data_IF_002512314554
#
_entry.id   IF_002512314554
#
_cell.length_a   1.000
_cell.length_b   1.000
_cell.length_c   1.000
_cell.angle_alpha   90.00
_cell.angle_beta   90.00
_cell.angle_gamma   90.00
#
_symmetry.space_group_name_H-M   'P 1'
#
loop_
_entity.id
_entity.type
_entity.pdbx_description
1 polymer ?
#
# COMPACT_ATOMS: atom_id res chain seq x y z
N UNK A 1 -12.46 8.25 13.55
CA UNK A 1 -11.44 7.96 12.54
C UNK A 1 -11.61 6.01 12.85
N UNK A 2 -11.95 5.32 12.70
CA UNK A 2 -11.24 3.33 12.81
C UNK A 2 -10.67 3.19 11.57
N UNK A 3 -9.86 1.86 12.43
CA UNK A 3 -8.89 1.14 11.11
C UNK A 3 -9.32 -0.45 11.76
N UNK A 4 -9.87 -1.08 10.54
CA UNK A 4 -10.53 -2.29 10.61
C UNK A 4 -9.88 -3.12 9.36
N UNK A 5 -10.17 -4.15 9.56
CA UNK A 5 -9.71 -5.63 8.27
C UNK A 5 -10.97 -5.53 7.18
N UNK A 6 -10.69 -5.50 5.87
CA UNK A 6 -11.28 -5.38 4.83
C UNK A 6 -12.12 -6.80 4.83
N UNK A 7 -13.65 -6.15 3.96
CA UNK A 7 -14.41 -7.65 3.92
C UNK A 7 -14.80 -7.14 2.87
N UNK A 8 -15.63 -7.89 2.25
CA UNK A 8 -16.71 -8.35 1.35
C UNK A 8 -17.95 -7.16 1.06
N UNK A 9 -17.86 -6.29 2.41
CA UNK A 9 -18.69 -5.52 2.61
C UNK A 9 -18.20 -4.01 1.71
N UNK A 10 -16.87 -4.17 2.02
CA UNK A 10 -16.37 -3.21 1.57
C UNK A 10 -15.75 -2.74 0.02
N UNK A 11 -15.56 -3.87 -0.30
CA UNK A 11 -15.23 -3.77 -1.71
C UNK A 11 -15.72 -2.85 -2.60
N UNK A 12 -17.25 -2.35 -2.99
CA UNK A 12 -17.34 -1.67 -3.44
C UNK A 12 -16.45 -0.13 -3.45
N UNK A 13 -16.71 0.38 -2.20
CA UNK A 13 -15.72 1.63 -1.81
C UNK A 13 -14.25 1.59 -2.13
N UNK A 14 -13.76 0.69 -1.82
CA UNK A 14 -12.32 0.28 -2.13
C UNK A 14 -12.23 0.36 -3.73
N UNK A 15 -13.31 -0.05 -4.76
CA UNK A 15 -12.96 -0.10 -5.88
C UNK A 15 -13.26 1.15 -6.56
N UNK A 16 -14.25 2.19 -5.98
CA UNK A 16 -14.42 3.54 -6.10
C UNK A 16 -13.43 4.16 -5.92
N UNK A 17 -12.81 4.56 -4.99
CA UNK A 17 -11.52 5.12 -4.19
C UNK A 17 -10.35 4.54 -5.54
N UNK A 18 -10.08 3.47 -5.60
CA UNK A 18 -9.01 2.51 -6.30
C UNK A 18 -9.15 3.28 -7.68
N UNK A 19 -10.41 3.33 -8.85
CA UNK A 19 -10.86 3.45 -9.50
C UNK A 19 -10.38 5.64 -10.03
N UNK A 20 -10.58 5.86 -9.35
CA UNK A 20 -10.05 7.59 -8.97
C UNK A 20 -8.95 7.47 -9.08
N UNK A 21 -8.04 7.10 -8.42
CA UNK A 21 -6.59 7.10 -8.39
C UNK A 21 -6.18 6.13 -9.90
N UNK A 22 -6.45 5.47 -10.33
CA UNK A 22 -6.47 4.73 -11.99
C UNK A 22 -6.30 6.17 -12.80
N UNK A 23 -7.90 6.61 -12.76
CA UNK A 23 -7.91 7.36 -14.01
C UNK A 23 -7.35 8.79 -14.16
N UNK A 24 -6.83 9.50 -12.11
CA UNK A 24 -6.48 10.67 -12.19
C UNK A 24 -5.02 10.87 -11.63
N UNK A 25 -4.64 9.73 -11.11
CA UNK A 25 -3.46 9.52 -10.56
C UNK A 25 -2.32 8.49 -11.09
N UNK A 26 -0.97 8.79 -10.15
CA UNK A 26 0.35 8.35 -10.99
C UNK A 26 0.03 7.33 -9.58
N UNK A 27 -0.20 7.40 -9.04
CA UNK A 27 0.45 6.25 -7.88
C UNK A 27 0.13 4.77 -7.99
N UNK A 28 -0.83 4.70 -8.83
CA UNK A 28 -0.68 3.52 -9.81
C UNK A 28 -0.47 3.28 -11.21
N UNK A 29 0.35 2.46 -11.58
CA UNK A 29 0.37 2.13 -13.08
C UNK A 29 -0.68 1.37 -13.96
N UNK A 30 -1.91 0.78 -13.23
CA UNK A 30 -2.87 0.33 -13.90
C UNK A 30 -3.91 2.10 -14.52
N UNK A 31 -3.98 1.58 -16.07
CA UNK A 31 -4.58 2.57 -16.77
C UNK A 31 -6.35 2.38 -16.68
N UNK A 32 -6.96 0.91 -16.55
CA UNK A 32 -7.88 0.58 -16.46
C UNK A 32 -8.52 0.39 -15.71
N UNK A 33 -9.87 1.10 -14.96
CA UNK A 33 -9.66 0.61 -13.69
C UNK A 33 -10.66 -0.71 -14.00
N UNK A 34 -9.64 -1.41 -12.44
CA UNK A 34 -10.92 -3.36 -12.13
C UNK A 34 -12.21 -2.75 -11.58
N UNK A 35 -12.95 -4.14 -12.15
CA UNK A 35 -14.15 -4.01 -11.60
C UNK A 35 -14.42 -4.53 -10.13
N UNK A 36 -15.51 -4.54 -9.75
CA UNK A 36 -15.76 -4.82 -7.94
C UNK A 36 -15.81 -6.07 -7.90
N UNK A 37 -15.82 -6.93 -8.75
CA UNK A 37 -15.67 -8.53 -8.74
C UNK A 37 -13.96 -8.57 -9.35
N UNK A 38 -13.13 -7.93 -10.12
CA UNK A 38 -11.68 -8.27 -9.90
C UNK A 38 -11.16 -7.70 -8.32
N UNK A 39 -11.84 -7.02 -7.98
CA UNK A 39 -11.26 -6.23 -6.54
C UNK A 39 -11.35 -7.01 -5.02
N UNK A 40 -12.72 -7.95 -5.46
CA UNK A 40 -12.59 -8.85 -4.76
C UNK A 40 -11.98 -9.88 -4.39
N UNK A 41 -11.53 -10.38 -5.99
CA UNK A 41 -10.57 -11.71 -6.54
C UNK A 41 -9.26 -11.35 -5.30
N UNK A 42 -8.98 -10.24 -5.52
CA UNK A 42 -7.62 -9.40 -4.93
C UNK A 42 -7.72 -9.55 -3.92
N UNK A 43 -8.67 -9.28 -2.94
CA UNK A 43 -9.19 -9.59 -1.63
C UNK A 43 -8.69 -11.02 -1.02
N UNK A 44 -9.89 -12.02 -1.72
CA UNK A 44 -9.68 -13.34 -1.45
C UNK A 44 -8.03 -14.03 -1.62
N UNK A 45 -7.41 -13.79 -2.63
CA UNK A 45 -5.80 -13.97 -2.94
C UNK A 45 -4.68 -13.53 -2.03
N UNK A 46 -5.18 -12.20 -1.57
CA UNK A 46 -4.22 -11.70 -0.72
C UNK A 46 -4.51 -12.00 0.91
N UNK A 47 -5.44 -12.19 1.09
CA UNK A 47 -5.87 -13.11 2.60
C UNK A 47 -6.00 -14.67 2.14
N UNK A 48 -5.94 -15.30 1.40
CA UNK A 48 -4.82 -16.66 0.64
C UNK A 48 -3.35 -16.64 1.36
N UNK A 49 -2.86 -15.98 0.74
CA UNK A 49 -1.57 -15.86 0.90
C UNK A 49 -0.84 -15.46 2.31
N UNK A 50 -2.04 -14.72 3.34
CA UNK A 50 -1.44 -14.25 4.93
C UNK A 50 -1.31 -12.81 4.69
N UNK A 51 -1.67 -12.10 3.62
CA UNK A 51 -1.53 -10.56 3.84
C UNK A 51 -2.44 -9.95 4.73
N UNK A 52 -2.40 -8.98 4.21
CA UNK A 52 -3.08 -7.54 5.86
C UNK A 52 -3.78 -6.76 4.54
N UNK A 53 -5.09 -6.45 4.53
CA UNK A 53 -5.94 -5.62 4.09
C UNK A 53 -6.81 -4.93 5.23
N UNK A 54 -6.55 -3.34 5.31
CA UNK A 54 -7.23 -2.38 6.24
C UNK A 54 -7.81 -1.34 5.97
N UNK A 55 -9.03 -1.03 6.04
CA UNK A 55 -10.21 0.17 5.94
C UNK A 55 -9.76 1.00 6.90
N UNK A 56 -9.68 2.18 6.23
CA UNK A 56 -10.10 3.48 7.39
C UNK A 56 -11.58 3.95 6.79
N UNK A 57 -12.34 4.11 8.72
CA UNK A 57 -13.87 4.67 8.21
C UNK A 57 -13.78 5.39 9.04
N UNK A 58 -13.88 6.88 8.72
CA UNK A 58 -14.62 7.87 9.60
C UNK A 58 -16.03 7.70 9.85
N UNK A 59 -17.15 7.72 10.94
CA UNK A 59 -18.53 7.64 11.09
C UNK A 59 -18.50 6.21 10.08
N UNK A 60 -19.66 5.55 8.94
CA UNK A 60 -20.09 5.08 8.48
C UNK A 60 -19.42 5.15 6.99
N UNK A 61 -18.47 6.11 6.70
CA UNK A 61 -17.59 6.45 5.65
C UNK A 61 -16.85 5.59 5.07
N UNK A 62 -16.21 4.89 4.42
CA UNK A 62 -14.70 4.24 4.01
C UNK A 62 -13.98 5.31 3.57
N UNK A 63 -12.86 5.58 4.16
CA UNK A 63 -11.96 7.16 3.35
C UNK A 63 -10.69 6.59 2.66
N UNK A 64 -10.32 5.87 2.93
CA UNK A 64 -9.12 5.45 2.34
C UNK A 64 -9.06 3.51 2.98
N UNK A 65 -7.94 2.72 2.43
CA UNK A 65 -7.33 1.67 2.68
C UNK A 65 -6.09 1.37 2.58
N UNK A 66 -5.17 0.12 3.04
CA UNK A 66 -4.26 -0.18 3.16
C UNK A 66 -4.08 -1.38 2.90
N UNK A 67 -2.77 -1.78 1.97
CA UNK A 67 -2.94 -3.62 2.11
C UNK A 67 -1.10 -3.80 1.69
N UNK A 68 -0.96 -4.66 2.61
CA UNK A 68 0.65 -5.41 2.74
C UNK A 68 0.54 -6.64 1.91
N UNK A 69 1.04 -6.94 0.53
CA UNK A 69 0.96 -8.15 0.11
C UNK A 69 2.73 -8.52 -0.26
N UNK A 70 3.04 -10.34 -0.55
CA UNK A 70 4.26 -10.69 -0.76
C UNK A 70 4.95 -9.45 -1.86
N UNK A 71 6.06 -8.73 -1.74
CA UNK A 71 6.30 -8.11 -2.36
C UNK A 71 7.33 -9.11 -3.84
N UNK A 72 7.73 -10.11 -3.88
CA UNK A 72 7.64 -10.72 -4.81
C UNK A 72 7.96 -12.08 -5.18
N UNK A 73 7.55 -13.25 -6.08
CA UNK A 73 6.99 -14.69 -5.76
C UNK A 73 8.18 -15.06 -5.30
N UNK A 74 8.97 -15.08 -5.58
CA UNK A 74 10.57 -15.96 -4.95
C UNK A 74 10.33 -16.12 -3.82
N UNK A 75 10.83 -17.55 -3.61
CA UNK A 75 10.38 -17.50 -1.78
C UNK A 75 11.49 -17.01 -0.99
N UNK A 76 12.89 -16.39 -1.63
CA UNK A 76 13.81 -15.70 -0.68
C UNK A 76 13.43 -14.67 -0.14
N UNK A 77 12.27 -13.68 -0.84
CA UNK A 77 11.65 -12.62 -0.24
C UNK A 77 10.49 -13.12 0.77
N UNK A 78 10.34 -14.29 0.98
CA UNK A 78 9.02 -14.21 1.97
C UNK A 78 8.35 -13.66 3.22
N UNK A 79 9.62 -13.25 3.54
CA UNK A 79 9.70 -12.19 4.85
C UNK A 79 9.64 -10.61 4.51
N UNK A 80 9.73 -10.49 3.35
CA UNK A 80 9.78 -8.78 2.94
C UNK A 80 7.86 -8.76 2.09
N UNK A 81 7.61 -7.88 2.46
CA UNK A 81 6.27 -6.92 2.18
C UNK A 81 6.36 -5.80 1.06
N UNK A 82 5.06 -5.61 0.33
CA UNK A 82 4.93 -4.40 -0.43
C UNK A 82 3.53 -3.92 0.45
N UNK A 83 3.84 -2.32 0.72
CA UNK A 83 2.63 -1.99 1.03
C UNK A 83 1.97 -0.50 -0.01
N UNK A 84 1.15 -0.50 -0.07
CA UNK A 84 0.07 -0.16 -0.86
C UNK A 84 -0.96 1.29 -0.01
N UNK A 85 -1.23 2.13 -0.25
CA UNK A 85 -2.09 2.96 0.71
C UNK A 85 -3.24 3.91 -0.39
N UNK A 86 -4.30 3.89 -0.42
CA UNK A 86 -5.22 4.80 -1.26
C UNK A 86 -6.01 5.65 -0.38
N UNK A 87 -6.10 6.58 -0.72
CA UNK A 87 -7.04 7.42 0.30
C UNK A 87 -8.37 8.01 -0.73
N UNK A 88 -9.41 8.30 -0.16
CA UNK A 88 -10.35 9.04 -1.17
C UNK A 88 -10.07 10.70 -1.27
N UNK A 89 -9.74 10.93 -1.80
CA UNK A 89 -9.22 12.05 -2.51
C UNK A 89 -9.91 13.73 -1.68
N UNK A 90 -10.95 13.70 -0.97
CA UNK A 90 -11.71 14.64 -0.42
C UNK A 90 -11.33 14.35 0.94
N UNK A 91 -10.29 13.06 1.37
CA UNK A 91 -10.69 12.66 2.95
C UNK A 91 -9.21 12.77 2.90
N UNK A 92 -7.93 13.20 2.04
CA UNK A 92 -6.18 13.31 2.01
C UNK A 92 -5.92 14.40 3.06
N UNK A 93 -4.71 14.30 4.00
CA UNK A 93 -3.68 15.36 4.77
C UNK A 93 -5.14 15.24 6.00
N UNK A 94 -5.84 14.77 6.82
CA UNK A 94 -6.42 14.08 7.82
C UNK A 94 -6.01 13.41 8.74
N UNK A 95 -4.45 12.62 8.46
CA UNK A 95 -4.06 11.37 9.41
C UNK A 95 -3.98 10.07 8.70
N UNK A 96 -5.36 10.00 7.86
CA UNK A 96 -5.50 8.47 7.77
C UNK A 96 -4.22 7.72 6.98
N UNK A 97 -3.94 8.13 6.15
CA UNK A 97 -2.61 7.46 5.70
C UNK A 97 -1.80 6.55 6.70
N UNK A 98 -1.15 7.81 7.59
CA UNK A 98 -0.25 7.64 8.66
C UNK A 98 -1.38 6.16 9.68
N UNK A 99 -2.56 6.27 9.99
CA UNK A 99 -3.30 5.14 11.01
C UNK A 99 -3.07 4.15 9.93
N UNK A 100 -3.42 4.23 8.81
CA UNK A 100 -3.50 2.97 8.08
C UNK A 100 -2.08 2.28 7.92
N UNK A 101 -0.73 2.99 7.99
CA UNK A 101 0.41 2.06 7.48
C UNK A 101 0.64 1.67 8.87
N UNK A 102 0.48 2.74 9.89
CA UNK A 102 1.10 2.51 11.41
C UNK A 102 0.22 1.20 11.58
N UNK A 103 -0.91 0.91 11.60
CA UNK A 103 -1.36 -0.53 11.89
C UNK A 103 -1.08 -1.31 11.24
N UNK A 104 -0.71 -1.37 9.79
CA UNK A 104 -0.53 -2.45 9.00
C UNK A 104 1.23 -3.01 9.39
N UNK A 105 2.26 -1.95 9.73
CA UNK A 105 2.91 -2.12 10.50
C UNK A 105 3.21 -2.91 11.43
N UNK A 106 2.13 -2.49 12.41
CA UNK A 106 2.13 -3.44 13.50
C UNK A 106 1.85 -4.61 13.71
N UNK A 107 0.47 -5.16 12.51
CA UNK A 107 0.42 -6.10 12.31
C UNK A 107 1.48 -7.28 11.70
N UNK A 108 2.56 -6.70 10.69
CA UNK A 108 3.10 -7.15 9.80
C UNK A 108 4.27 -7.74 10.67
N UNK A 109 5.01 -6.78 11.98
CA UNK A 109 5.69 -7.21 13.19
C UNK A 109 5.50 -7.91 14.06
N UNK A 110 3.94 -8.13 14.28
CA UNK A 110 3.44 -9.50 14.52
C UNK A 110 3.83 -10.53 14.25
N UNK A 111 3.60 -10.65 13.01
CA UNK A 111 3.18 -11.75 12.03
C UNK A 111 4.81 -12.18 11.66
N UNK A 112 6.16 -12.02 12.70
CA UNK A 112 7.49 -11.83 12.33
C UNK A 112 7.71 -10.85 10.89
N UNK A 113 7.39 -10.47 9.95
CA UNK A 113 7.92 -10.31 8.66
C UNK A 113 8.94 -9.28 8.93
N UNK A 114 10.01 -9.09 8.50
CA UNK A 114 11.35 -7.83 8.39
C UNK A 114 11.42 -6.68 7.45
N UNK A 115 10.90 -6.84 6.19
CA UNK A 115 11.07 -6.05 5.58
C UNK A 115 9.84 -5.40 5.06
N UNK A 116 9.26 -3.95 4.88
CA UNK A 116 8.03 -3.80 3.86
C UNK A 116 9.02 -2.70 2.88
N UNK A 117 9.14 -2.83 1.76
CA UNK A 117 9.12 -1.98 0.62
C UNK A 117 7.75 -0.96 0.12
N UNK A 118 8.25 0.13 -0.24
CA UNK A 118 7.23 0.83 -0.71
C UNK A 118 7.73 1.47 -2.04
N UNK A 119 6.79 0.78 -3.06
CA UNK A 119 6.82 1.68 -4.44
C UNK A 119 6.18 2.44 -5.26
N UNK A 120 6.71 3.89 -4.80
CA UNK A 120 6.29 4.93 -4.76
C UNK A 120 6.39 5.62 -6.50
N UNK A 121 5.16 5.75 -6.80
CA UNK A 121 5.30 6.53 -8.92
C UNK A 121 4.99 7.66 -8.65
N UNK A 122 5.86 8.54 -9.04
CA UNK A 122 5.90 9.68 -9.62
C UNK A 122 6.77 10.60 -9.65
N UNK A 123 7.35 11.55 -9.95
CA UNK A 123 8.51 12.32 -10.10
C UNK A 123 8.58 13.30 -8.91
N UNK A 124 7.58 13.23 -8.20
CA UNK A 124 7.58 14.36 -6.90
C UNK A 124 6.87 13.98 -6.02
N UNK A 125 6.16 12.81 -5.71
CA UNK A 125 5.40 11.94 -4.90
C UNK A 125 5.98 12.49 -3.41
N UNK A 126 5.77 13.75 -2.92
CA UNK A 126 6.40 13.70 -1.79
C UNK A 126 5.69 13.95 -0.41
N UNK A 127 4.41 13.77 -0.77
CA UNK A 127 3.13 13.84 0.09
C UNK A 127 3.22 12.00 0.90
N UNK A 128 3.41 10.99 -0.49
CA UNK A 128 3.62 9.96 -0.14
C UNK A 128 5.16 9.69 0.54
N UNK A 129 6.33 9.96 0.09
CA UNK A 129 7.57 9.68 0.72
C UNK A 129 7.55 10.50 2.17
N UNK A 130 6.72 11.72 2.27
CA UNK A 130 6.94 12.34 3.57
C UNK A 130 6.40 11.70 4.76
N UNK A 131 5.15 10.74 4.53
CA UNK A 131 3.92 10.25 5.18
C UNK A 131 4.96 8.42 5.19
N UNK A 132 5.48 8.04 4.61
CA UNK A 132 6.65 6.91 5.13
C UNK A 132 7.88 6.90 5.73
N UNK A 133 8.95 8.30 5.75
CA UNK A 133 9.84 9.00 6.15
C UNK A 133 9.13 9.02 7.41
N UNK A 134 7.94 9.52 7.99
CA UNK A 134 7.47 10.17 9.33
C UNK A 134 7.05 8.45 9.67
N UNK A 135 7.00 7.55 9.12
CA UNK A 135 7.55 5.76 9.95
C UNK A 135 8.30 5.28 9.69
N UNK A 136 9.55 5.85 9.47
CA UNK A 136 10.70 4.82 9.53
C UNK A 136 11.07 4.81 8.04
N UNK A 137 10.65 4.64 6.76
CA UNK A 137 11.06 4.50 5.88
C UNK A 137 11.90 5.01 5.19
N UNK A 138 13.28 4.82 4.78
CA UNK A 138 14.68 4.98 4.42
C UNK A 138 14.45 5.11 2.56
N UNK A 139 14.94 5.84 2.04
CA UNK A 139 15.87 5.86 0.05
C UNK A 139 16.46 4.80 -0.19
N UNK A 140 16.19 3.84 -0.73
CA UNK A 140 16.93 2.94 -1.50
C UNK A 140 17.19 2.98 -2.89
N UNK A 141 16.62 3.43 -3.54
CA UNK A 141 16.52 3.64 -4.73
C UNK A 141 15.39 4.20 -5.76
N UNK A 142 16.03 4.84 -6.97
CA UNK A 142 15.09 5.61 -8.28
C UNK A 142 14.90 4.85 -9.46
N UNK A 143 14.05 3.76 -10.07
CA UNK A 143 14.03 3.89 -11.06
C UNK A 143 13.45 5.02 -12.20
N UNK A 144 14.28 5.52 -13.10
CA UNK A 144 14.05 6.69 -13.65
C UNK A 144 12.92 6.62 -15.12
N UNK A 145 12.38 7.02 -15.18
CA UNK A 145 11.37 7.22 -16.06
C UNK A 145 11.11 5.74 -16.91
N UNK A 146 10.46 4.79 -15.90
CA UNK A 146 10.65 3.23 -15.79
C UNK A 146 9.05 2.89 -16.14
N UNK A 147 8.12 4.06 -16.05
CA UNK A 147 6.46 4.19 -16.33
C UNK A 147 5.91 5.25 -17.30
N UNK A 148 5.12 4.89 -18.52
CA UNK A 148 4.73 5.70 -18.51
C UNK A 148 3.27 6.09 -18.68
N UNK A 149 2.63 6.93 -17.91
CA UNK A 149 0.68 6.89 -17.63
C UNK A 149 0.58 8.85 -18.16
N UNK A 150 -0.42 9.02 -18.67
CA UNK A 150 -1.38 9.86 -19.04
C UNK A 150 -0.32 11.23 -19.71
N UNK A 151 0.54 10.52 -20.69
CA UNK A 151 1.20 11.17 -21.83
C UNK A 151 2.79 11.77 -21.26
N UNK A 152 2.90 11.07 -19.87
CA UNK A 152 3.92 11.33 -19.27
C UNK A 152 5.20 10.37 -18.71
N UNK A 153 6.33 10.18 -18.70
CA UNK A 153 7.01 9.34 -18.10
C UNK A 153 7.19 9.39 -16.97
N UNK A 154 7.27 8.45 -15.97
CA UNK A 154 7.32 8.48 -14.71
C UNK A 154 8.16 7.53 -13.78
N UNK A 155 8.88 8.15 -12.98
CA UNK A 155 9.80 7.71 -12.31
C UNK A 155 9.15 6.92 -10.85
N UNK A 156 10.06 5.88 -10.31
CA UNK A 156 9.62 4.99 -9.18
C UNK A 156 10.91 5.26 -8.32
N UNK A 157 10.12 5.49 -6.91
CA UNK A 157 11.05 5.79 -5.75
C UNK A 157 10.84 3.96 -5.00
N UNK A 158 12.24 3.81 -4.54
CA UNK A 158 12.26 2.39 -3.97
C UNK A 158 12.27 2.82 -2.37
N UNK A 159 11.80 2.73 -1.90
CA UNK A 159 11.96 3.09 -0.12
C UNK A 159 11.68 1.98 0.71
N UNK A 160 12.57 1.67 1.83
CA UNK A 160 12.28 0.52 2.53
C UNK A 160 11.96 0.61 4.08
N UNK A 161 11.70 0.05 4.90
CA UNK A 161 12.02 -0.01 6.36
C UNK A 161 12.07 -1.39 7.00
N UNK A 162 12.82 -1.41 7.73
CA UNK A 162 13.27 -2.82 8.51
C UNK A 162 11.78 -2.72 9.81
N UNK A 163 11.73 -4.20 10.11
CA UNK A 163 10.15 -4.79 10.72
C UNK A 163 11.07 -5.36 12.18
N UNK A 164 10.66 -5.01 13.12
CA UNK A 164 10.78 -6.08 14.27
C UNK A 164 12.54 -6.30 14.67
N UNK A 165 13.01 -7.32 14.68
CA UNK A 165 14.42 -7.88 14.88
C UNK A 165 15.49 -7.57 13.19
N UNK A 166 14.35 -7.58 12.33
CA UNK A 166 15.17 -6.97 10.70
C UNK A 166 15.51 -8.08 10.48
N UNK A 167 17.30 -7.72 10.04
CA UNK A 167 18.14 -8.78 9.55
C UNK A 167 19.18 -9.00 10.80
N UNK A 168 19.15 -9.02 11.79
CA UNK A 168 19.95 -9.00 13.22
C UNK A 168 19.85 -10.55 13.49
N UNK A 169 18.84 -11.51 13.16
CA UNK A 169 18.44 -12.73 13.89
C UNK A 169 17.79 -13.61 12.39
N UNK A 170 18.55 -14.65 12.09
CA UNK A 170 18.09 -15.80 11.44
C UNK A 170 16.03 -16.10 11.89
N UNK A 171 15.94 -15.72 10.79
CA UNK A 171 14.13 -16.15 10.63
C UNK A 171 13.51 -17.78 11.16
N UNK A 172 14.96 -18.13 10.75
CA UNK A 172 15.01 -19.71 11.15
C UNK A 172 15.49 -20.31 12.55
#
# INVERSE_FOLDING_TARGET
>A
MRILPATAHHIPAIQHIYAWHVLHGSATFETDPPGVEEMQNRLNALLEKGGIWLVAMEEDTLIGYCYLAPYRPRYAYRFTLEDSIYLDPEHTGRGAGRALLSEAIRLAEARGFRQIVAVIAGNSNQASIGLHRALGFRATGVLKAVGFKHGSWLDTHLIQRELGEGDATSPE
#
